data_IF_665305213951
#
_entry.id   IF_665305213951
#
_cell.length_a   1.000
_cell.length_b   1.000
_cell.length_c   1.000
_cell.angle_alpha   90.00
_cell.angle_beta   90.00
_cell.angle_gamma   90.00
#
_symmetry.space_group_name_H-M   'P 1'
#
loop_
_entity.id
_entity.type
_entity.pdbx_description
1 polymer ?
#
# COMPACT_ATOMS: atom_id res chain seq x y z
N UNK A 1 33.55 -8.51 -10.75
CA UNK A 1 32.30 -7.11 -10.13
C UNK A 1 33.75 -6.61 -9.06
N UNK A 2 33.37 -5.20 -9.61
CA UNK A 2 34.35 -4.15 -8.84
C UNK A 2 33.84 -3.67 -7.60
N UNK A 3 33.99 -3.97 -6.34
CA UNK A 3 33.62 -3.56 -4.85
C UNK A 3 33.57 -2.14 -4.34
N UNK A 4 34.39 -1.03 -5.47
CA UNK A 4 34.09 -0.31 -5.43
C UNK A 4 33.22 0.83 -6.11
N UNK A 5 33.18 0.01 -7.13
CA UNK A 5 31.49 0.61 -8.46
C UNK A 5 30.42 -0.06 -7.79
N UNK A 6 30.75 -1.34 -7.09
CA UNK A 6 29.07 -1.39 -6.14
C UNK A 6 29.34 -0.17 -5.13
N UNK A 7 30.01 -0.36 -4.24
CA UNK A 7 29.66 1.09 -3.59
C UNK A 7 29.60 2.45 -3.77
N UNK A 8 29.73 2.66 -5.06
CA UNK A 8 29.47 4.32 -5.96
C UNK A 8 28.23 3.82 -6.27
N UNK A 9 27.60 2.73 -6.91
CA UNK A 9 26.41 2.32 -7.15
C UNK A 9 25.53 2.67 -5.70
N UNK A 10 25.46 2.10 -4.85
CA UNK A 10 24.39 2.39 -3.93
C UNK A 10 24.35 3.54 -3.58
N UNK A 11 25.82 4.67 -3.01
CA UNK A 11 26.03 5.89 -2.67
C UNK A 11 25.06 6.63 -3.94
N UNK A 12 25.28 6.25 -4.91
CA UNK A 12 24.48 7.14 -6.32
C UNK A 12 23.03 6.60 -6.12
N UNK A 13 22.46 5.77 -5.65
CA UNK A 13 21.06 5.15 -5.67
C UNK A 13 20.18 5.42 -4.53
N UNK A 14 21.27 5.48 -3.38
CA UNK A 14 20.58 5.73 -2.11
C UNK A 14 20.39 7.51 -1.94
N UNK A 15 21.12 8.25 -2.75
CA UNK A 15 21.44 9.95 -2.42
C UNK A 15 20.02 10.27 -3.38
N UNK A 16 19.38 9.62 -3.85
CA UNK A 16 18.36 9.68 -4.94
C UNK A 16 16.92 9.77 -3.89
N UNK A 17 17.07 8.80 -2.79
CA UNK A 17 15.55 9.34 -2.15
C UNK A 17 15.52 10.12 -1.36
N UNK A 18 14.30 10.85 -1.67
CA UNK A 18 13.79 12.19 -0.81
C UNK A 18 13.55 11.75 0.79
N UNK A 19 13.92 12.29 1.67
CA UNK A 19 13.68 12.17 3.37
C UNK A 19 12.40 11.38 3.52
N UNK A 20 11.40 11.56 2.53
CA UNK A 20 9.87 10.13 2.99
C UNK A 20 10.44 8.88 2.40
N UNK A 21 10.92 9.22 1.35
CA UNK A 21 11.18 7.32 1.39
C UNK A 21 12.56 6.67 1.64
N UNK A 22 12.87 7.53 2.57
CA UNK A 22 14.28 7.05 3.57
C UNK A 22 13.72 6.36 4.52
N UNK A 23 12.39 6.55 4.99
CA UNK A 23 11.76 5.98 6.04
C UNK A 23 11.94 4.49 6.05
N UNK A 24 11.12 3.87 5.01
CA UNK A 24 10.98 1.96 4.95
C UNK A 24 11.79 2.04 3.24
N UNK A 25 12.37 1.36 2.88
CA UNK A 25 12.68 0.94 1.89
C UNK A 25 13.47 -0.59 2.09
N UNK A 26 13.57 -1.17 0.72
CA UNK A 26 14.42 -2.58 0.89
C UNK A 26 15.17 -2.11 -0.48
N UNK A 27 17.13 -2.50 -0.29
CA UNK A 27 17.64 -2.24 -1.28
C UNK A 27 17.77 -4.07 -1.76
N UNK A 28 17.41 -4.37 -2.60
CA UNK A 28 17.93 -5.70 -3.62
C UNK A 28 19.37 -5.44 -4.29
N UNK A 29 19.88 -6.50 -4.17
CA UNK A 29 21.06 -6.33 -5.09
C UNK A 29 21.27 -8.26 -5.77
N UNK A 30 20.73 -8.43 -7.27
CA UNK A 30 20.72 -9.30 -7.65
C UNK A 30 22.09 -9.70 -8.65
N UNK A 31 22.82 -10.49 -8.41
CA UNK A 31 24.02 -10.60 -9.25
C UNK A 31 23.95 -11.68 -10.53
N UNK A 32 24.39 -11.24 -11.28
CA UNK A 32 24.73 -12.12 -12.56
C UNK A 32 26.24 -12.82 -12.54
N UNK A 33 26.87 -13.46 -13.39
CA UNK A 33 28.63 -13.44 -13.66
C UNK A 33 28.88 -12.09 -13.64
N UNK A 34 28.89 -10.93 -14.51
CA UNK A 34 29.79 -10.43 -14.38
C UNK A 34 29.04 -8.64 -14.30
N UNK A 35 27.04 -8.67 -13.44
CA UNK A 35 26.87 -7.55 -13.57
C UNK A 35 26.20 -8.08 -12.26
N UNK A 36 25.51 -6.82 -11.36
CA UNK A 36 25.14 -6.36 -10.30
C UNK A 36 23.92 -5.34 -10.52
N UNK A 37 21.99 -5.75 -10.71
CA UNK A 37 21.57 -5.23 -10.40
C UNK A 37 21.10 -4.84 -9.45
N UNK A 38 20.91 -3.40 -8.84
CA UNK A 38 20.61 -2.60 -8.05
C UNK A 38 19.30 -2.52 -8.24
N UNK A 39 17.85 -2.11 -6.98
CA UNK A 39 16.72 -1.98 -7.22
C UNK A 39 16.25 -1.46 -5.53
N UNK A 40 15.84 -0.57 -5.61
CA UNK A 40 15.13 -0.30 -4.82
C UNK A 40 13.42 -0.59 -4.52
N UNK A 41 13.39 -1.30 -3.30
CA UNK A 41 11.77 -1.46 -3.31
C UNK A 41 11.06 -0.47 -2.15
N UNK A 42 10.30 0.11 -2.87
CA UNK A 42 9.57 1.84 -1.63
C UNK A 42 8.52 0.57 -0.80
N UNK A 43 8.50 1.07 -0.10
CA UNK A 43 7.49 0.62 0.95
C UNK A 43 5.99 0.93 0.41
N UNK A 44 5.03 0.04 -0.04
CA UNK A 44 4.21 0.18 -1.14
C UNK A 44 2.94 1.35 -0.54
N UNK A 45 2.75 1.28 0.56
CA UNK A 45 1.85 2.37 1.09
C UNK A 45 2.24 3.98 0.69
N UNK A 46 3.67 4.11 1.11
CA UNK A 46 4.88 5.31 0.85
C UNK A 46 4.56 5.40 -0.51
N UNK A 47 4.47 4.94 -1.41
CA UNK A 47 4.43 4.51 -2.96
C UNK A 47 3.55 5.65 -3.44
N UNK A 48 2.00 5.01 -3.18
CA UNK A 48 1.15 5.32 -3.15
C UNK A 48 0.61 6.73 -2.55
N UNK A 49 1.12 7.07 -1.17
CA UNK A 49 0.62 8.40 -0.85
C UNK A 49 1.89 9.67 -1.71
N UNK A 50 3.00 9.44 -1.89
CA UNK A 50 3.93 10.36 -1.94
C UNK A 50 4.25 10.23 -3.66
N UNK A 51 3.91 8.91 -4.16
CA UNK A 51 4.04 9.76 -6.07
C UNK A 51 2.57 8.97 -6.63
N UNK A 52 1.87 8.42 -6.18
CA UNK A 52 0.65 8.62 -6.77
C UNK A 52 -0.65 9.69 -6.45
N UNK A 53 -0.78 10.08 -5.06
CA UNK A 53 -1.94 10.88 -4.58
C UNK A 53 -0.77 12.43 -4.57
N UNK A 54 0.23 12.58 -4.50
CA UNK A 54 1.20 13.72 -3.91
C UNK A 54 1.40 14.83 -5.67
N UNK A 55 1.89 13.80 -6.30
CA UNK A 55 1.70 14.52 -7.54
C UNK A 55 0.59 14.91 -8.78
N UNK A 56 0.33 15.85 -9.03
CA UNK A 56 -0.48 16.59 -9.87
C UNK A 56 -0.63 15.89 -11.43
N UNK A 57 0.45 14.72 -11.42
CA UNK A 57 0.25 13.99 -12.51
C UNK A 57 -0.87 12.79 -12.66
N UNK A 58 -1.66 12.50 -11.73
CA UNK A 58 -3.01 11.74 -12.19
C UNK A 58 -3.45 12.42 -11.00
N UNK A 59 -5.13 12.03 -11.95
CA UNK A 59 -6.88 12.17 -11.57
C UNK A 59 -6.66 10.92 -10.20
N UNK A 60 -7.25 11.26 -9.15
CA UNK A 60 -7.23 9.79 -8.38
C UNK A 60 -7.68 8.71 -8.42
N UNK A 61 -8.50 8.89 -9.41
CA UNK A 61 -9.10 7.72 -9.98
C UNK A 61 -8.22 6.65 -10.86
N UNK A 62 -6.85 7.61 -11.33
CA UNK A 62 -6.08 6.77 -12.54
C UNK A 62 -5.17 6.14 -11.46
N UNK A 63 -4.94 7.26 -10.39
CA UNK A 63 -3.96 6.58 -9.11
C UNK A 63 -4.26 5.14 -8.64
N UNK A 64 -5.79 5.15 -8.12
CA UNK A 64 -6.19 3.76 -7.73
C UNK A 64 -5.84 2.65 -8.58
N UNK A 65 -6.57 2.89 -9.92
CA UNK A 65 -6.18 1.84 -10.88
C UNK A 65 -4.61 1.76 -11.56
N UNK A 66 -3.90 2.16 -11.00
CA UNK A 66 -2.43 2.04 -11.56
C UNK A 66 -1.60 1.38 -10.24
N UNK A 67 -2.40 1.65 -9.12
CA UNK A 67 -2.07 0.46 -7.47
C UNK A 67 -2.87 -1.01 -7.88
N UNK A 68 -4.02 -0.90 -8.30
CA UNK A 68 -4.50 -1.65 -8.50
C UNK A 68 -4.02 -2.72 -9.38
N UNK A 69 -3.72 -2.13 -11.03
CA UNK A 69 -2.81 -2.88 -11.92
C UNK A 69 -1.22 -3.03 -10.85
N UNK A 70 -0.55 -2.85 -10.26
CA UNK A 70 0.31 -3.15 -9.40
C UNK A 70 0.24 -4.38 -8.89
N UNK A 71 -0.96 -4.73 -7.75
CA UNK A 71 -1.22 -5.63 -7.26
C UNK A 71 -1.55 -6.43 -7.88
N UNK A 72 -2.51 -6.72 -8.43
CA UNK A 72 -2.94 -7.91 -10.42
C UNK A 72 -1.76 -8.51 -10.53
N UNK A 73 -0.79 -7.31 -11.24
CA UNK A 73 0.21 -7.96 -11.65
C UNK A 73 1.22 -8.55 -10.95
N UNK A 74 1.20 -8.24 -9.67
CA UNK A 74 2.41 -8.93 -8.62
C UNK A 74 1.72 -10.33 -8.41
N UNK A 75 0.80 -10.19 -8.28
CA UNK A 75 -0.22 -11.55 -7.87
C UNK A 75 0.26 -12.84 -8.93
N UNK A 76 0.14 -12.14 -10.04
CA UNK A 76 -0.03 -12.78 -11.24
C UNK A 76 1.32 -13.37 -11.26
N UNK A 77 2.44 -12.60 -10.68
CA UNK A 77 3.67 -13.14 -10.95
C UNK A 77 4.14 -14.01 -9.93
N UNK A 78 3.81 -14.06 -9.10
CA UNK A 78 3.81 -15.04 -7.61
C UNK A 78 3.12 -16.13 -7.46
N UNK A 79 3.61 -17.33 -7.31
CA UNK A 79 3.27 -18.16 -7.09
C UNK A 79 2.87 -18.53 -5.82
N UNK A 80 1.07 -18.69 -5.60
CA UNK A 80 0.35 -18.38 -4.16
C UNK A 80 0.86 -20.05 -3.44
N UNK A 81 2.06 -20.91 -4.08
CA UNK A 81 2.76 -22.12 -3.38
C UNK A 81 4.21 -21.53 -2.77
N UNK A 82 4.67 -20.56 -3.42
CA UNK A 82 6.10 -19.80 -2.85
C UNK A 82 5.43 -19.15 -1.09
N UNK A 83 4.00 -19.33 -1.05
CA UNK A 83 3.83 -19.32 1.06
C UNK A 83 3.69 -20.29 1.49
N UNK A 84 4.84 -20.88 2.20
CA UNK A 84 4.65 -21.89 3.70
C UNK A 84 4.12 -21.13 4.54
N UNK A 85 3.64 -21.85 5.20
CA UNK A 85 2.99 -21.44 6.63
C UNK A 85 3.84 -21.68 7.54
N UNK A 86 4.25 -20.35 7.81
CA UNK A 86 5.57 -19.96 8.87
C UNK A 86 4.60 -19.75 10.27
N UNK A 87 4.32 -19.76 10.82
CA UNK A 87 4.70 -19.75 12.04
C UNK A 87 5.66 -21.08 12.84
N UNK A 88 6.91 -20.70 12.98
CA UNK A 88 7.87 -21.48 13.58
C UNK A 88 7.92 -21.07 15.15
N UNK A 89 6.97 -21.78 15.61
CA UNK A 89 6.97 -21.68 17.01
C UNK A 89 8.13 -22.11 17.96
N UNK A 90 9.14 -21.12 17.79
CA UNK A 90 10.03 -21.40 18.86
C UNK A 90 9.45 -22.05 20.44
N UNK A 91 9.71 -23.09 20.89
CA UNK A 91 9.42 -22.77 22.13
C UNK A 91 10.35 -21.79 22.90
N UNK A 92 9.49 -20.77 23.46
CA UNK A 92 10.49 -20.12 24.29
C UNK A 92 12.03 -20.25 24.59
N UNK A 93 12.78 -19.20 24.25
CA UNK A 93 13.94 -18.81 24.85
C UNK A 93 15.71 -18.48 24.54
N UNK A 94 15.43 -18.05 22.95
CA UNK A 94 16.61 -17.29 22.18
C UNK A 94 16.06 -15.81 21.89
N UNK A 95 15.20 -15.56 21.99
CA UNK A 95 14.76 -14.15 21.70
C UNK A 95 14.72 -13.82 22.95
N UNK A 96 14.61 -13.98 23.75
CA UNK A 96 14.61 -13.70 25.53
C UNK A 96 15.83 -13.54 25.98
N UNK A 97 16.60 -14.79 25.62
CA UNK A 97 18.08 -14.77 26.12
C UNK A 97 18.94 -13.59 25.52
N UNK A 98 18.45 -13.16 24.39
CA UNK A 98 19.33 -12.23 23.92
C UNK A 98 19.11 -10.73 24.47
N UNK A 99 18.28 -10.75 25.53
CA UNK A 99 17.70 -9.76 26.42
C UNK A 99 18.06 -9.46 27.69
N UNK A 100 18.32 -10.71 28.23
CA UNK A 100 18.50 -10.79 29.73
C UNK A 100 19.41 -10.34 29.98
N UNK A 101 19.02 -8.70 30.39
CA UNK A 101 19.77 -8.09 31.62
C UNK A 101 20.00 -8.62 32.56
N UNK A 102 21.71 -8.79 32.71
CA UNK A 102 22.37 -9.24 33.79
C UNK A 102 21.64 -8.40 34.91
N UNK A 103 21.26 -8.88 35.72
CA UNK A 103 20.26 -8.28 37.40
C UNK A 103 21.46 -7.32 37.72
N UNK A 104 23.08 -7.66 37.73
CA UNK A 104 23.83 -6.82 38.15
C UNK A 104 24.55 -5.86 37.65
N UNK A 105 24.16 -5.71 36.35
CA UNK A 105 24.59 -4.53 35.77
C UNK A 105 24.20 -2.88 35.93
N UNK A 106 22.83 -3.00 35.96
CA UNK A 106 22.22 -1.73 36.38
C UNK A 106 22.44 -0.81 37.91
N UNK A 107 22.86 -1.93 38.84
CA UNK A 107 23.74 -1.56 39.96
C UNK A 107 24.94 -1.04 39.82
N UNK A 108 25.85 -1.41 38.76
CA UNK A 108 27.27 -1.50 39.33
C UNK A 108 28.04 -2.42 39.82
N UNK A 109 27.35 -3.38 40.42
CA UNK A 109 27.67 -4.06 41.00
C UNK A 109 28.26 -5.50 40.50
N UNK A 110 28.08 -6.02 39.30
CA UNK A 110 28.73 -7.20 38.88
C UNK A 110 29.90 -7.40 39.07
N UNK A 111 30.41 -8.45 40.06
CA UNK A 111 31.87 -8.29 41.14
C UNK A 111 32.22 -9.80 40.42
N UNK A 112 32.16 -10.58 39.17
CA UNK A 112 32.31 -11.19 38.49
C UNK A 112 33.34 -10.94 37.15
N UNK A 113 34.29 -11.33 37.36
CA UNK A 113 35.24 -11.23 36.05
C UNK A 113 34.78 -12.26 35.09
N UNK A 114 34.78 -11.90 33.45
CA UNK A 114 34.24 -12.17 32.38
C UNK A 114 34.61 -13.71 32.57
N UNK A 115 35.77 -14.40 33.55
CA UNK A 115 35.65 -15.85 33.72
C UNK A 115 34.39 -16.19 34.30
N UNK A 116 34.48 -15.66 35.37
CA UNK A 116 33.22 -16.18 36.85
C UNK A 116 31.85 -15.88 36.12
N UNK A 117 31.16 -15.70 35.30
CA UNK A 117 30.07 -15.12 34.60
C UNK A 117 30.17 -17.11 33.88
N UNK A 118 29.34 -17.71 34.36
CA UNK A 118 29.12 -19.48 34.61
C UNK A 118 28.20 -19.56 33.13
N UNK A 119 27.92 -18.02 32.44
CA UNK A 119 27.25 -18.58 31.62
C UNK A 119 28.04 -17.96 29.96
N UNK A 120 28.81 -18.80 29.60
CA UNK A 120 29.01 -18.06 28.48
C UNK A 120 28.54 -17.36 27.10
N UNK A 121 26.89 -17.18 27.55
CA UNK A 121 25.87 -16.14 26.97
C UNK A 121 26.00 -14.77 26.97
N UNK A 122 26.90 -14.37 27.58
CA UNK A 122 27.45 -12.93 27.19
C UNK A 122 28.13 -12.63 25.58
N UNK A 123 27.70 -11.99 24.83
CA UNK A 123 28.12 -11.47 23.65
C UNK A 123 29.21 -10.34 23.79
N UNK A 124 30.46 -10.65 23.24
CA UNK A 124 31.88 -9.82 23.80
C UNK A 124 31.61 -8.51 22.90
N UNK A 125 30.28 -8.43 22.32
CA UNK A 125 29.96 -6.74 21.73
C UNK A 125 29.15 -6.19 22.59
N UNK A 126 29.61 -4.86 22.85
CA UNK A 126 28.21 -4.49 23.62
C UNK A 126 28.41 -3.19 22.73
N UNK A 127 26.66 -2.61 21.89
CA UNK A 127 26.77 -1.61 20.97
C UNK A 127 26.67 -0.04 22.68
N UNK A 128 27.79 0.81 22.45
CA UNK A 128 27.07 1.69 23.39
C UNK A 128 27.26 3.13 23.05
N UNK A 129 26.73 3.19 21.60
CA UNK A 129 26.50 4.50 20.80
C UNK A 129 25.53 5.38 21.13
N UNK A 130 25.41 6.50 21.13
CA UNK A 130 23.98 7.40 20.97
C UNK A 130 23.18 6.86 19.86
N UNK A 131 22.14 6.64 20.46
CA UNK A 131 21.09 6.51 19.38
C UNK A 131 19.58 7.36 19.37
N UNK A 132 18.88 7.73 18.17
CA UNK A 132 17.62 8.07 18.28
C UNK A 132 16.80 7.28 18.47
N UNK A 133 15.44 6.96 19.38
CA UNK A 133 14.02 6.24 19.53
C UNK A 133 13.10 6.71 18.31
N UNK A 134 12.31 5.97 18.36
CA UNK A 134 11.33 6.23 17.10
C UNK A 134 10.11 6.97 18.14
N UNK A 135 10.54 7.23 19.06
CA UNK A 135 9.82 8.02 19.79
C UNK A 135 10.76 9.68 20.11
N UNK A 136 11.72 10.11 19.44
CA UNK A 136 12.39 10.81 19.23
C UNK A 136 13.44 11.14 20.26
N UNK A 137 13.94 10.15 21.38
CA UNK A 137 14.83 10.32 22.66
C UNK A 137 15.87 10.00 22.12
N UNK A 138 17.05 10.50 22.34
CA UNK A 138 18.20 10.36 22.82
C UNK A 138 18.62 9.46 23.89
N UNK A 139 19.40 7.73 23.30
CA UNK A 139 19.54 7.16 24.67
C UNK A 139 20.63 6.16 24.26
N UNK A 140 21.60 5.92 25.13
CA UNK A 140 22.59 4.79 24.24
C UNK A 140 22.19 4.11 24.57
N UNK A 141 22.53 2.95 23.07
CA UNK A 141 22.40 1.38 22.36
C UNK A 141 23.06 0.71 23.68
N UNK A 142 22.49 0.04 24.42
CA UNK A 142 22.72 -0.80 25.10
C UNK A 142 22.61 -2.52 24.88
N UNK A 143 22.21 -3.25 23.51
CA UNK A 143 22.14 -4.21 22.43
C UNK A 143 23.19 -5.03 22.90
N UNK A 144 23.19 -6.36 23.17
CA UNK A 144 23.67 -7.93 23.20
C UNK A 144 23.55 -8.15 21.71
N UNK A 145 24.28 -8.70 21.59
CA UNK A 145 24.25 -9.19 19.34
C UNK A 145 23.74 -10.59 20.30
N UNK A 146 22.71 -11.47 19.81
CA UNK A 146 22.26 -12.27 20.04
C UNK A 146 22.88 -12.89 18.84
N UNK A 147 23.62 -14.53 19.37
CA UNK A 147 23.62 -15.03 18.19
C UNK A 147 23.00 -15.55 17.15
N UNK A 148 22.55 -15.13 16.29
CA UNK A 148 21.94 -14.90 14.84
C UNK A 148 22.58 -15.32 14.06
N UNK A 149 23.21 -16.73 13.61
CA UNK A 149 23.69 -17.16 12.88
C UNK A 149 25.03 -15.97 11.99
N UNK A 150 26.35 -15.44 12.88
CA UNK A 150 26.54 -14.51 11.98
C UNK A 150 27.82 -15.34 11.45
N UNK A 151 27.56 -15.14 10.13
CA UNK A 151 28.53 -15.07 9.12
C UNK A 151 30.06 -14.93 9.30
N UNK A 152 29.90 -13.51 9.78
CA UNK A 152 31.14 -12.82 10.50
C UNK A 152 30.65 -11.19 11.10
N UNK A 153 31.60 -11.37 11.90
CA UNK A 153 31.86 -9.48 12.29
C UNK A 153 32.43 -9.08 11.37
N UNK A 154 32.51 -7.20 10.85
CA UNK A 154 32.94 -6.65 10.02
C UNK A 154 33.69 -5.77 11.28
N UNK A 155 34.98 -6.08 11.84
CA UNK A 155 35.56 -5.47 12.66
C UNK A 155 37.10 -5.46 12.11
N UNK A 156 36.94 -4.35 11.49
CA UNK A 156 38.42 -4.03 11.31
C UNK A 156 39.02 -3.98 12.59
N UNK A 157 40.71 -4.61 13.10
CA UNK A 157 41.15 -4.97 14.14
C UNK A 157 41.74 -3.57 14.91
N UNK A 158 41.04 -2.10 14.67
CA UNK A 158 40.79 -1.20 15.83
C UNK A 158 39.67 -1.00 16.38
N UNK A 159 40.38 -1.19 17.91
CA UNK A 159 39.16 -1.21 19.30
C UNK A 159 38.85 0.27 19.77
N UNK A 160 38.26 0.68 18.68
CA UNK A 160 36.90 1.85 18.38
C UNK A 160 35.95 1.15 17.47
N UNK A 161 35.01 0.55 17.84
CA UNK A 161 33.77 0.14 17.62
C UNK A 161 32.98 1.51 16.46
N UNK A 162 33.38 1.29 15.63
CA UNK A 162 32.49 2.35 14.62
C UNK A 162 31.58 1.53 14.44
N UNK A 163 30.02 2.08 14.76
CA UNK A 163 29.08 1.50 14.26
C UNK A 163 28.67 2.25 12.76
N UNK A 164 27.92 1.16 11.74
CA UNK A 164 27.74 1.66 10.48
C UNK A 164 26.21 1.66 10.54
N UNK A 165 25.68 2.52 10.11
CA UNK A 165 23.98 2.31 9.43
C UNK A 165 23.98 1.28 8.20
N UNK A 166 22.74 0.82 8.38
CA UNK A 166 22.54 0.03 7.20
C UNK A 166 23.33 0.72 5.69
N UNK A 167 23.05 2.30 6.04
CA UNK A 167 23.11 2.92 4.86
C UNK A 167 24.58 3.64 4.41
N UNK A 168 25.23 3.54 5.54
CA UNK A 168 27.11 3.81 5.69
C UNK A 168 27.10 2.43 5.25
N UNK A 169 27.09 1.06 5.89
CA UNK A 169 27.80 0.22 5.15
C UNK A 169 27.12 -0.11 3.93
N UNK A 170 26.92 -0.07 3.31
CA UNK A 170 26.74 -0.08 1.53
C UNK A 170 27.10 0.76 0.82
N UNK A 171 27.85 1.96 1.33
CA UNK A 171 28.66 2.67 1.05
C UNK A 171 30.02 2.37 1.28
N UNK A 172 30.70 1.45 1.60
CA UNK A 172 31.62 0.94 1.61
C UNK A 172 32.02 -0.40 1.06
N UNK A 173 33.58 0.15 0.57
CA UNK A 173 33.57 -1.15 -0.73
C UNK A 173 34.13 -2.35 0.41
N UNK A 174 34.86 -2.18 1.86
CA UNK A 174 35.05 -3.03 2.18
C UNK A 174 33.86 -4.31 2.53
N UNK A 175 32.76 -3.67 2.93
CA UNK A 175 31.65 -4.59 2.78
C UNK A 175 31.28 -5.16 1.75
N UNK A 176 31.10 -4.37 0.74
CA UNK A 176 31.62 -5.56 -1.07
C UNK A 176 32.51 -6.74 -1.13
N UNK A 177 33.56 -5.97 -0.73
CA UNK A 177 34.60 -6.84 -0.92
C UNK A 177 34.35 -8.18 -0.16
N UNK A 178 33.96 -8.18 1.37
CA UNK A 178 33.76 -9.45 2.08
C UNK A 178 32.45 -10.05 1.86
N UNK A 179 31.17 -9.70 1.25
CA UNK A 179 30.01 -10.04 0.31
C UNK A 179 30.41 -10.73 -0.54
N UNK A 180 31.04 -10.22 -1.25
CA UNK A 180 31.47 -11.15 -2.82
C UNK A 180 32.04 -12.47 -2.54
N UNK A 181 33.55 -11.88 -1.29
CA UNK A 181 34.10 -13.07 -0.66
C UNK A 181 33.15 -14.49 -0.54
N UNK A 182 31.96 -14.16 0.36
CA UNK A 182 30.71 -14.77 1.01
C UNK A 182 30.12 -15.62 -0.29
N UNK A 183 29.80 -14.65 -1.42
CA UNK A 183 28.92 -15.36 -2.59
C UNK A 183 29.89 -16.42 -3.41
N UNK A 184 31.08 -16.34 -3.61
CA UNK A 184 31.84 -17.19 -4.20
C UNK A 184 31.84 -18.15 -3.56
N UNK A 185 32.18 -18.23 -1.96
CA UNK A 185 31.89 -19.40 -0.94
C UNK A 185 30.54 -20.00 -0.67
N UNK A 186 29.31 -19.62 -1.09
CA UNK A 186 28.21 -19.73 -0.45
C UNK A 186 27.35 -19.98 -1.75
N UNK A 187 27.57 -19.17 -3.02
CA UNK A 187 26.50 -19.44 -4.19
C UNK A 187 25.34 -18.49 -4.04
N UNK A 188 25.22 -17.79 -3.28
CA UNK A 188 24.09 -16.76 -3.10
C UNK A 188 23.61 -16.02 -4.51
N UNK A 189 22.52 -15.52 -5.19
CA UNK A 189 22.41 -15.01 -6.30
C UNK A 189 21.70 -13.70 -5.79
N UNK A 190 21.58 -13.60 -5.01
CA UNK A 190 21.06 -12.02 -4.65
C UNK A 190 21.01 -11.70 -3.12
N UNK A 191 20.79 -10.67 -2.43
CA UNK A 191 20.77 -9.87 -1.32
C UNK A 191 19.58 -9.19 -1.60
N UNK A 192 18.89 -8.78 -0.48
CA UNK A 192 18.07 -8.06 0.37
C UNK A 192 18.29 -7.11 1.61
N UNK A 193 18.50 -5.92 1.49
CA UNK A 193 18.76 -4.82 2.75
C UNK A 193 17.63 -4.47 3.47
N UNK A 194 17.37 -4.38 4.46
CA UNK A 194 16.23 -3.93 5.10
C UNK A 194 16.78 -2.33 5.85
N UNK A 195 15.83 -1.39 5.41
CA UNK A 195 15.83 0.22 5.97
C UNK A 195 14.75 0.57 6.93
N UNK A 196 14.73 1.29 7.74
CA UNK A 196 13.90 1.66 8.71
C UNK A 196 12.56 1.49 9.28
N UNK A 197 11.70 1.13 8.94
CA UNK A 197 10.52 0.85 9.36
C UNK A 197 10.48 -0.82 9.46
N UNK A 198 10.92 -1.04 8.28
CA UNK A 198 10.99 -2.93 7.69
C UNK A 198 11.68 -3.32 8.97
N UNK A 199 13.00 -2.82 8.83
CA UNK A 199 14.17 -3.38 9.85
C UNK A 199 13.02 -3.10 11.49
N UNK A 200 13.03 -2.51 11.85
CA UNK A 200 11.86 -2.60 13.33
C UNK A 200 10.80 -3.65 13.39
N UNK A 201 9.73 -3.65 11.91
CA UNK A 201 8.98 -4.24 12.71
C UNK A 201 9.28 -5.97 12.09
N UNK A 202 10.45 -5.94 11.43
CA UNK A 202 11.35 -7.62 11.69
C UNK A 202 11.75 -8.18 12.77
N UNK A 203 12.68 -7.40 13.33
CA UNK A 203 13.22 -7.15 14.69
C UNK A 203 12.62 -6.93 15.86
N UNK A 204 10.88 -6.37 15.56
CA UNK A 204 9.98 -6.24 16.50
C UNK A 204 10.95 -5.30 17.73
N UNK A 205 11.87 -4.46 17.46
CA UNK A 205 12.59 -3.75 18.07
C UNK A 205 12.44 -1.75 17.71
N UNK A 206 12.21 -1.26 18.74
CA UNK A 206 12.07 0.00 17.80
C UNK A 206 13.11 0.68 18.09
N UNK A 207 14.55 0.26 18.23
CA UNK A 207 15.89 0.76 18.68
C UNK A 207 16.59 0.22 17.14
N UNK A 208 15.87 -0.46 16.32
CA UNK A 208 16.81 -0.94 15.49
C UNK A 208 16.83 -0.70 13.69
N UNK A 209 16.20 0.74 14.35
CA UNK A 209 15.89 1.16 12.60
C UNK A 209 17.19 2.03 11.64
N UNK A 210 18.24 1.80 12.04
CA UNK A 210 19.07 2.45 11.54
C UNK A 210 20.70 1.51 12.01
N UNK A 211 21.07 0.91 12.68
CA UNK A 211 21.52 0.38 12.95
C UNK A 211 22.03 -1.08 13.01
N UNK A 212 21.07 -2.28 12.69
CA UNK A 212 21.43 -3.28 12.56
C UNK A 212 20.70 -4.26 11.24
N UNK A 213 21.54 -3.83 10.07
CA UNK A 213 21.00 -4.43 9.19
C UNK A 213 20.77 -6.17 8.96
N UNK A 214 19.57 -6.09 8.76
CA UNK A 214 19.38 -7.72 8.27
C UNK A 214 19.75 -8.24 6.68
N UNK A 215 20.84 -8.77 6.48
CA UNK A 215 21.32 -8.79 4.85
C UNK A 215 20.21 -9.92 4.96
N UNK A 216 19.42 -10.39 4.04
CA UNK A 216 18.75 -11.74 3.45
C UNK A 216 19.57 -12.13 2.13
N UNK A 217 19.75 -13.85 2.37
CA UNK A 217 20.88 -14.22 1.43
C UNK A 217 20.31 -14.74 0.28
N UNK A 218 19.82 -14.89 -0.73
CA UNK A 218 18.81 -15.60 -1.86
C UNK A 218 19.68 -16.48 -2.49
N UNK A 219 19.19 -18.01 -2.68
CA UNK A 219 19.88 -19.33 -2.99
C UNK A 219 19.06 -19.71 -3.78
N UNK A 220 19.44 -20.42 -4.94
CA UNK A 220 19.21 -21.17 -5.96
C UNK A 220 18.92 -22.99 -4.88
N UNK A 221 18.02 -23.27 -4.90
CA UNK A 221 17.39 -24.82 -4.69
C UNK A 221 18.58 -25.57 -4.51
N UNK A 222 19.64 -25.75 -5.70
CA UNK A 222 21.07 -26.15 -5.86
C UNK A 222 21.94 -25.67 -5.28
N UNK A 223 22.21 -24.56 -4.77
CA UNK A 223 23.18 -23.51 -3.81
C UNK A 223 22.87 -23.86 -2.52
N UNK A 224 21.55 -23.67 -2.32
CA UNK A 224 20.84 -24.13 -0.72
C UNK A 224 21.44 -25.51 -0.55
N UNK A 225 21.26 -26.37 -0.78
CA UNK A 225 21.57 -27.49 -0.42
C UNK A 225 23.07 -28.15 -0.65
N UNK A 226 24.13 -27.64 -1.43
CA UNK A 226 25.60 -27.34 -1.34
C UNK A 226 25.99 -26.56 0.18
N UNK A 227 24.98 -25.48 0.51
CA UNK A 227 25.54 -24.88 1.66
C UNK A 227 25.31 -25.74 3.22
N UNK A 228 24.08 -26.73 2.86
CA UNK A 228 23.15 -27.58 3.81
C UNK A 228 24.54 -28.66 3.89
N UNK A 229 24.90 -29.13 2.75
CA UNK A 229 25.85 -30.04 2.85
C UNK A 229 27.41 -30.26 3.71
N UNK A 230 27.33 -28.82 3.99
CA UNK A 230 28.65 -28.18 4.48
C UNK A 230 28.45 -27.96 6.35
N UNK A 231 27.16 -28.65 6.90
CA UNK A 231 27.08 -28.31 7.93
C UNK A 231 27.07 -29.43 8.95
N UNK A 232 28.32 -29.77 9.84
CA UNK A 232 28.52 -30.98 10.52
C UNK A 232 27.40 -30.78 11.74
N UNK A 233 27.15 -29.97 12.11
CA UNK A 233 26.24 -29.62 13.42
C UNK A 233 24.78 -29.81 12.94
N UNK A 234 24.37 -31.04 13.64
CA UNK A 234 22.58 -30.90 13.53
C UNK A 234 21.84 -30.38 14.04
N UNK A 235 22.18 -29.50 14.67
CA UNK A 235 21.18 -28.09 15.66
C UNK A 235 21.37 -27.36 14.55
N UNK A 236 22.53 -26.96 13.90
CA UNK A 236 22.32 -25.96 12.82
C UNK A 236 21.74 -26.31 11.53
N UNK A 237 22.07 -27.63 11.16
CA UNK A 237 21.60 -28.03 10.01
C UNK A 237 19.83 -27.63 10.03
N UNK A 238 19.59 -28.68 11.06
CA UNK A 238 17.83 -28.01 11.46
C UNK A 238 17.27 -26.58 11.32
N UNK A 239 18.26 -25.99 11.61
CA UNK A 239 17.26 -24.24 11.79
C UNK A 239 18.08 -24.33 10.09
N UNK A 240 18.24 -24.72 9.60
CA UNK A 240 18.79 -24.40 7.95
C UNK A 240 17.83 -25.05 7.09
N UNK A 241 17.05 -26.57 7.72
CA UNK A 241 15.95 -27.19 6.85
C UNK A 241 14.66 -26.63 7.17
N UNK A 242 14.47 -25.80 8.24
CA UNK A 242 13.32 -25.03 8.28
C UNK A 242 13.49 -23.75 7.44
N UNK A 243 14.25 -23.51 7.03
CA UNK A 243 14.38 -22.58 5.42
C UNK A 243 14.44 -23.01 4.34
N UNK A 244 13.98 -24.30 4.23
CA UNK A 244 13.80 -25.02 2.82
C UNK A 244 12.57 -24.21 1.88
N UNK A 245 11.72 -24.00 3.15
CA UNK A 245 10.61 -23.25 2.57
C UNK A 245 11.13 -21.52 2.55
N UNK A 246 10.51 -21.28 0.89
CA UNK A 246 10.63 -19.74 1.08
C UNK A 246 9.55 -19.29 2.11
N UNK A 247 10.39 -18.04 3.29
CA UNK A 247 10.11 -17.25 3.88
C UNK A 247 8.63 -16.28 3.41
N UNK A 248 7.54 -15.37 3.89
CA UNK A 248 6.81 -14.79 3.58
C UNK A 248 7.01 -13.64 2.31
N UNK A 249 6.09 -13.95 1.87
CA UNK A 249 6.44 -13.23 0.44
C UNK A 249 6.37 -11.52 0.55
N UNK A 250 7.15 -11.04 1.15
CA UNK A 250 6.83 -9.50 1.23
C UNK A 250 6.31 -8.65 -0.10
N UNK A 251 6.72 -9.39 -1.29
CA UNK A 251 5.42 -8.42 -2.38
C UNK A 251 4.20 -8.95 -2.07
N UNK A 252 3.44 -9.91 -1.67
CA UNK A 252 2.77 -9.93 -1.34
C UNK A 252 1.57 -9.79 -0.39
N UNK A 253 2.48 -9.25 0.90
CA UNK A 253 2.45 -8.67 2.26
C UNK A 253 2.09 -7.54 2.02
N UNK A 254 3.10 -6.65 1.30
CA UNK A 254 3.06 -5.40 0.23
C UNK A 254 1.58 -4.92 -0.34
N UNK A 255 1.26 -5.91 -0.84
CA UNK A 255 0.12 -5.55 -1.88
C UNK A 255 -1.02 -5.95 -0.86
N UNK A 256 -1.43 -6.60 -0.21
CA UNK A 256 -2.56 -6.95 0.74
C UNK A 256 -2.13 -5.78 1.97
N UNK A 257 -1.09 -5.05 2.63
CA UNK A 257 -1.30 -3.81 3.01
C UNK A 257 -1.82 -2.66 2.15
N UNK A 258 -1.32 -2.35 1.07
CA UNK A 258 -1.86 -1.66 -0.14
C UNK A 258 -2.83 -1.46 -0.19
N UNK A 259 -3.53 -2.68 -0.41
CA UNK A 259 -5.00 -2.93 -0.76
C UNK A 259 -5.85 -2.35 0.82
N UNK A 260 -5.32 -2.85 1.84
CA UNK A 260 -6.38 -3.17 2.92
C UNK A 260 -6.35 -1.57 3.41
N UNK A 261 -4.85 -1.18 3.91
CA UNK A 261 -5.18 0.13 4.01
C UNK A 261 -5.06 1.53 3.44
N UNK A 262 -4.98 1.44 2.19
CA UNK A 262 -4.51 2.88 1.06
C UNK A 262 -6.18 2.35 -0.11
N UNK A 263 -6.07 1.21 -0.69
CA UNK A 263 -7.27 1.11 -1.83
C UNK A 263 -8.24 1.03 -1.55
N UNK A 264 -8.61 0.12 -0.55
CA UNK A 264 -9.99 -0.55 -0.61
C UNK A 264 -10.77 0.90 -0.08
N UNK A 265 -9.65 1.83 1.01
CA UNK A 265 -10.95 2.73 1.59
C UNK A 265 -10.92 3.95 0.27
N UNK A 266 -9.72 4.18 -0.48
CA UNK A 266 -10.28 4.93 -1.43
C UNK A 266 -11.10 5.03 -2.70
N UNK A 267 -11.25 3.63 -3.04
CA UNK A 267 -12.11 3.08 -4.08
C UNK A 267 -13.78 3.11 -3.23
N UNK A 268 -14.04 2.83 -2.07
CA UNK A 268 -15.13 3.32 -1.26
C UNK A 268 -15.43 4.74 -1.45
N UNK A 269 -14.53 5.77 -1.02
CA UNK A 269 -14.74 7.00 -1.49
C UNK A 269 -14.91 7.50 -2.88
N UNK A 270 -14.08 7.01 -3.66
CA UNK A 270 -14.88 7.04 -5.23
C UNK A 270 -16.32 6.57 -5.55
N UNK A 271 -16.54 5.37 -4.99
CA UNK A 271 -17.94 4.83 -5.31
C UNK A 271 -19.28 5.70 -4.29
N UNK A 272 -18.67 6.61 -3.24
CA UNK A 272 -19.58 7.13 -2.45
C UNK A 272 -19.75 8.53 -2.99
N UNK A 273 -18.32 8.77 -3.56
CA UNK A 273 -18.61 10.38 -4.39
C UNK A 273 -19.78 9.81 -5.62
N UNK A 274 -19.40 9.13 -6.92
CA UNK A 274 -20.18 8.94 -7.58
C UNK A 274 -21.91 8.82 -7.64
N UNK A 275 -22.10 7.88 -5.95
CA UNK A 275 -23.08 7.52 -5.62
C UNK A 275 -23.87 9.00 -5.27
N UNK A 276 -23.39 9.65 -4.40
CA UNK A 276 -23.79 10.72 -4.10
C UNK A 276 -23.96 11.94 -5.09
N UNK A 277 -23.42 11.96 -6.29
CA UNK A 277 -23.50 12.60 -7.76
C UNK A 277 -24.63 12.15 -8.38
N UNK A 278 -24.58 10.81 -8.53
CA UNK A 278 -25.97 10.19 -8.96
C UNK A 278 -27.42 10.99 -8.08
N UNK A 279 -27.23 10.77 -7.30
CA UNK A 279 -28.40 11.20 -6.15
C UNK A 279 -29.19 12.33 -6.31
N UNK A 280 -28.01 13.36 -6.54
CA UNK A 280 -28.38 14.81 -6.82
C UNK A 280 -28.88 14.92 -8.30
N UNK A 281 -28.41 13.81 -9.24
CA UNK A 281 -28.86 13.77 -10.53
C UNK A 281 -30.40 13.31 -10.38
N UNK A 282 -30.26 12.11 -9.64
CA UNK A 282 -31.63 11.46 -9.64
C UNK A 282 -32.88 12.18 -8.84
N UNK A 283 -32.97 13.51 -7.67
CA UNK A 283 -33.05 14.44 -7.33
C UNK A 283 -33.85 15.97 -7.94
N UNK A 284 -33.04 15.97 -9.26
CA UNK A 284 -32.94 16.45 -10.54
C UNK A 284 -34.10 16.56 -11.08
N UNK A 285 -34.22 15.11 -11.49
CA UNK A 285 -34.99 14.60 -12.46
C UNK A 285 -36.59 14.91 -11.88
N UNK A 286 -36.40 14.29 -10.38
CA UNK A 286 -37.42 13.94 -9.78
C UNK A 286 -38.66 15.84 -9.74
N UNK A 287 -37.74 16.79 -9.51
CA UNK A 287 -38.48 17.88 -9.56
C UNK A 287 -38.26 18.13 -11.07
N UNK A 288 -38.26 18.32 -11.87
CA UNK A 288 -38.22 18.27 -13.60
C UNK A 288 -39.73 17.33 -13.75
N UNK A 289 -39.97 16.40 -12.83
CA UNK A 289 -40.98 15.52 -13.47
C UNK A 289 -41.96 15.96 -12.91
N UNK A 290 -42.21 16.80 -11.98
CA UNK A 290 -42.91 17.36 -10.80
C UNK A 290 -43.29 18.55 -11.76
N UNK A 291 -43.06 19.54 -12.20
CA UNK A 291 -43.25 20.60 -12.34
C UNK A 291 -43.83 19.89 -14.18
N UNK A 292 -43.34 18.86 -14.64
CA UNK A 292 -43.99 18.22 -16.14
C UNK A 292 -45.52 17.84 -15.51
N UNK A 293 -45.43 16.96 -14.37
CA UNK A 293 -46.98 16.84 -13.91
C UNK A 293 -47.40 18.30 -14.00
N UNK A 294 -47.29 19.13 -13.04
CA UNK A 294 -47.85 20.06 -13.10
C UNK A 294 -48.36 20.68 -13.90
N UNK A 295 -47.19 21.29 -15.16
CA UNK A 295 -47.60 21.82 -16.41
C UNK A 295 -48.24 21.18 -17.28
N UNK A 296 -48.72 19.74 -17.58
CA UNK A 296 -49.43 19.10 -18.14
C UNK A 296 -51.08 19.11 -17.12
N UNK A 297 -51.40 19.10 -16.04
CA UNK A 297 -52.60 19.05 -15.51
C UNK A 297 -52.79 20.58 -15.54
N UNK A 298 -52.06 21.70 -15.84
CA UNK A 298 -52.32 23.13 -16.29
C UNK A 298 -53.26 23.59 -17.69
N UNK A 299 -51.82 22.65 -18.54
CA UNK A 299 -52.76 22.51 -20.10
C UNK A 299 -53.95 21.46 -20.06
N UNK A 300 -54.30 20.63 -19.18
CA UNK A 300 -55.47 19.98 -19.42
C UNK A 300 -56.35 20.61 -19.28
N UNK A 301 -56.26 21.69 -17.78
CA UNK A 301 -57.60 22.36 -17.52
C UNK A 301 -57.72 23.80 -18.18
N UNK A 302 -57.20 24.10 -18.99
CA UNK A 302 -56.79 25.15 -20.32
C UNK A 302 -58.18 24.76 -21.16
N UNK A 303 -57.58 23.51 -21.69
CA UNK A 303 -58.17 22.54 -22.89
C UNK A 303 -59.35 22.45 -22.44
N UNK A 304 -59.70 21.97 -21.73
CA UNK A 304 -61.29 21.35 -20.71
C UNK A 304 -62.22 23.19 -20.93
N UNK A 305 -61.41 24.18 -20.54
CA UNK A 305 -61.62 25.17 -20.37
C UNK A 305 -62.24 26.02 -22.00
N UNK A 306 -61.24 25.99 -22.77
CA UNK A 306 -61.31 26.32 -24.24
C UNK A 306 -62.62 25.30 -24.72
N UNK A 307 -62.71 24.10 -24.48
CA UNK A 307 -63.39 22.83 -25.12
C UNK A 307 -65.40 23.95 -25.02
N UNK A 308 -65.29 24.19 -23.23
CA UNK A 308 -66.10 24.22 -22.43
C UNK A 308 -66.91 26.15 -23.25
N UNK A 309 -65.75 26.86 -23.45
CA UNK A 309 -66.58 28.08 -24.06
C UNK A 309 -66.50 28.09 -25.85
N UNK A 310 -65.71 27.44 -26.07
CA UNK A 310 -66.35 26.86 -27.56
C UNK A 310 -67.59 26.41 -27.82
N UNK A 311 -68.24 25.31 -27.36
CA UNK A 311 -69.07 24.79 -27.22
C UNK A 311 -70.17 25.84 -26.78
N UNK A 312 -70.56 26.22 -25.37
CA UNK A 312 -71.13 27.31 -25.10
C UNK A 312 -71.60 28.41 -26.28
N UNK A 313 -70.57 28.66 -26.98
CA UNK A 313 -70.58 29.90 -28.20
C UNK A 313 -71.09 29.53 -29.28
N UNK A 314 -70.75 28.43 -29.78
CA UNK A 314 -71.72 27.31 -30.69
C UNK A 314 -73.05 27.27 -30.07
N UNK A 315 -73.38 26.57 -28.93
CA UNK A 315 -74.87 26.43 -28.74
C UNK A 315 -75.46 27.91 -28.57
N UNK A 316 -74.94 28.94 -28.40
CA UNK A 316 -75.53 30.37 -28.29
C UNK A 316 -76.09 30.57 -29.84
N UNK A 317 -75.08 31.05 -30.87
CA UNK A 317 -75.06 30.61 -31.92
C UNK A 317 -75.59 29.92 -33.16
N UNK A 318 -76.43 28.84 -32.80
CA UNK A 318 -77.53 27.93 -33.43
C UNK A 318 -78.34 27.99 -32.98
N UNK A 319 -78.61 28.32 -31.42
CA UNK A 319 -80.07 28.99 -30.76
C UNK A 319 -80.54 30.53 -32.22
N UNK A 320 -79.23 31.45 -31.97
CA UNK A 320 -79.66 32.55 -32.55
C UNK A 320 -80.30 32.69 -33.87
N UNK A 321 -79.44 31.77 -34.73
CA UNK A 321 -79.75 31.14 -36.31
C UNK A 321 -81.02 30.68 -36.71
N UNK A 322 -81.10 29.44 -34.88
CA UNK A 322 -82.63 29.25 -35.27
C UNK A 322 -83.84 30.12 -34.91
N UNK A 323 -84.07 30.97 -34.11
CA UNK A 323 -84.59 32.01 -33.70
C UNK A 323 -84.46 32.89 -35.14
N UNK A 324 -83.60 33.44 -36.02
CA UNK A 324 -83.52 34.04 -36.94
C UNK A 324 -84.75 33.25 -38.10
N UNK A 325 -84.15 31.86 -38.41
CA UNK A 325 -84.83 30.97 -39.00
C UNK A 325 -86.36 31.09 -38.78
N UNK A 326 -86.80 31.02 -37.66
CA UNK A 326 -88.73 30.58 -37.59
C UNK A 326 -88.94 32.26 -37.50
N UNK A 327 -88.31 33.34 -37.27
CA UNK A 327 -88.97 34.77 -37.52
C UNK A 327 -89.01 35.01 -39.20
N UNK A 328 -88.27 34.43 -40.10
CA UNK A 328 -88.22 34.47 -41.48
C UNK A 328 -88.92 33.77 -41.92
N UNK A 329 -89.25 32.41 -41.23
CA UNK A 329 -90.13 31.59 -41.90
C UNK A 329 -91.82 32.09 -41.63
N UNK A 330 -92.22 32.80 -40.14
CA UNK A 330 -93.19 33.56 -39.91
C UNK A 330 -93.32 34.38 -40.84
N UNK A 331 -92.30 35.28 -41.56
CA UNK A 331 -92.42 36.66 -42.29
C UNK A 331 -93.25 35.86 -43.47
N UNK A 332 -92.61 34.73 -44.14
CA UNK A 332 -93.01 34.33 -44.86
C UNK A 332 -94.15 33.86 -45.48
N UNK A 333 -94.78 33.21 -44.49
CA UNK A 333 -96.06 32.76 -44.61
C UNK A 333 -96.84 33.84 -44.37
N UNK A 334 -96.75 34.74 -43.29
CA UNK A 334 -97.45 35.53 -43.55
C UNK A 334 -97.65 36.88 -44.49
N UNK A 335 -96.77 36.70 -45.68
CA UNK A 335 -96.37 37.34 -47.30
C UNK A 335 -97.36 36.57 -47.89
N UNK A 336 -97.09 35.40 -48.06
CA UNK A 336 -97.81 33.78 -48.80
C UNK A 336 -99.38 34.50 -48.36
N UNK A 337 -100.02 34.38 -47.39
CA UNK A 337 -101.30 34.73 -46.52
C UNK A 337 -101.68 35.84 -47.34
N UNK A 338 -100.87 37.15 -47.78
CA UNK A 338 -101.27 37.95 -47.82
C UNK A 338 -101.27 38.10 -49.13
N UNK A 339 -101.12 37.68 -50.01
CA UNK A 339 -100.72 37.31 -51.72
C UNK A 339 -102.07 36.21 -52.38
N UNK A 340 -102.82 35.27 -51.40
CA UNK A 340 -103.93 34.77 -51.59
C UNK A 340 -105.21 35.50 -51.26
N UNK A 341 -104.74 36.82 -50.19
CA UNK A 341 -106.41 37.61 -50.30
C UNK A 341 -106.50 38.81 -51.78
N UNK A 342 -105.48 38.84 -52.58
CA UNK A 342 -105.54 39.88 -53.97
C UNK A 342 -105.57 38.43 -55.04
#
# INVERSE_FOLDING_TARGET
LDPSKLAEASNRLLSCLTPKLKQSYHLVVSFSEEKARFQICLDTSLWFNVYLQNQKMYDFTKAINVARQYITNTRLKVSPEDEAPFIVDYKETEKDKAFVLCPYFPTGKCKNSKEMCYLDDHPDIICKVDVVTRDGRQTKCNFYFAIKLIVNELSNGDRKHKHYTNKTLVQHKPFWDDLLSKRQKLDFYSIAINYGLWETGQSQNKYAQECHAHIHLYFTANAWNKVKKRISDPDVLLKFNVRDFSGLNYLLQDCAELEDKKLRPAEHLLVLNAVSNLSLAVEKIDRNLSMLKDNNAALVKRIEGNQRNLISTLNNNNAALVERLDNNNTALIKAIGSLKQK
#
